data_IF_213363137926
#
_entry.id   IF_213363137926
#
_cell.length_a   1.000
_cell.length_b   1.000
_cell.length_c   1.000
_cell.angle_alpha   90.00
_cell.angle_beta   90.00
_cell.angle_gamma   90.00
#
_symmetry.space_group_name_H-M   'P 1'
#
loop_
_entity.id
_entity.type
_entity.pdbx_description
1 polymer ?
#
# COMPACT_ATOMS: atom_id res chain seq x y z
N UNK A 1 -22.04 -69.83 -3.59
CA UNK A 1 -22.33 -68.43 -3.31
C UNK A 1 -21.38 -68.05 -3.32
N UNK A 2 -20.66 -67.52 -3.81
CA UNK A 2 -20.47 -65.68 -4.27
C UNK A 2 -19.62 -65.29 -3.45
N UNK A 3 -18.62 -64.61 -3.66
CA UNK A 3 -17.66 -63.61 -4.29
C UNK A 3 -17.57 -62.83 -2.90
N UNK A 4 -16.30 -61.84 -3.02
CA UNK A 4 -15.88 -61.02 -2.11
C UNK A 4 -16.52 -59.40 -2.01
N UNK A 5 -16.25 -58.71 -0.91
CA UNK A 5 -17.09 -57.37 -1.18
C UNK A 5 -16.74 -56.57 -2.17
N UNK A 6 -17.14 -55.39 -3.01
CA UNK A 6 -16.08 -54.54 -3.58
C UNK A 6 -15.67 -53.64 -3.03
N UNK A 7 -14.36 -53.52 -3.73
CA UNK A 7 -13.33 -52.36 -3.07
C UNK A 7 -13.92 -50.81 -3.50
N UNK A 8 -12.81 -49.89 -2.44
CA UNK A 8 -13.27 -48.32 -2.15
C UNK A 8 -13.22 -48.15 -3.90
N UNK A 9 -14.65 -47.32 -4.40
CA UNK A 9 -14.48 -46.69 -5.62
C UNK A 9 -14.49 -45.25 -4.72
N UNK A 10 -13.06 -44.62 -4.62
CA UNK A 10 -12.72 -42.99 -5.04
C UNK A 10 -13.27 -42.67 -6.36
N UNK A 11 -14.63 -42.00 -6.82
CA UNK A 11 -14.32 -41.35 -7.93
C UNK A 11 -13.50 -40.40 -8.03
N UNK A 12 -12.64 -40.81 -9.53
CA UNK A 12 -12.11 -39.22 -10.13
C UNK A 12 -12.94 -39.01 -11.24
N UNK A 13 -13.72 -38.04 -11.29
CA UNK A 13 -14.32 -37.36 -12.16
C UNK A 13 -15.43 -36.58 -11.55
N UNK A 14 -14.48 -34.76 -11.72
CA UNK A 14 -15.63 -33.81 -11.56
C UNK A 14 -15.07 -32.88 -12.15
N UNK A 15 -13.70 -32.89 -13.22
CA UNK A 15 -13.28 -32.01 -13.63
C UNK A 15 -14.47 -31.15 -14.61
N UNK A 16 -15.09 -30.49 -14.40
CA UNK A 16 -16.30 -29.77 -15.23
C UNK A 16 -15.22 -29.02 -16.09
N UNK A 17 -16.03 -29.30 -17.57
CA UNK A 17 -15.25 -27.97 -18.19
C UNK A 17 -15.34 -26.74 -18.00
N UNK A 18 -14.11 -26.02 -18.10
CA UNK A 18 -14.23 -24.40 -17.22
C UNK A 18 -15.53 -23.87 -18.91
N UNK A 19 -15.79 -22.57 -18.15
CA UNK A 19 -17.04 -22.02 -18.82
C UNK A 19 -16.46 -21.03 -19.76
N UNK A 20 -17.26 -21.18 -21.12
CA UNK A 20 -16.69 -20.20 -22.42
C UNK A 20 -16.15 -18.66 -21.89
N UNK A 21 -17.12 -17.88 -20.92
CA UNK A 21 -16.32 -17.16 -20.13
C UNK A 21 -15.02 -16.53 -19.46
N UNK A 22 -14.45 -17.76 -18.35
CA UNK A 22 -13.64 -18.64 -17.99
C UNK A 22 -12.47 -18.46 -19.01
N UNK A 23 -12.12 -18.75 -20.25
CA UNK A 23 -11.64 -19.73 -21.04
C UNK A 23 -11.13 -18.28 -21.75
N UNK A 24 -12.24 -17.17 -21.94
CA UNK A 24 -12.08 -15.67 -22.69
C UNK A 24 -11.04 -15.40 -21.94
N UNK A 25 -11.13 -15.01 -20.20
CA UNK A 25 -10.61 -14.07 -19.85
C UNK A 25 -8.86 -14.76 -19.70
N UNK A 26 -9.01 -16.01 -19.67
CA UNK A 26 -7.58 -16.71 -19.34
C UNK A 26 -6.60 -16.22 -20.95
N UNK A 27 -7.30 -15.81 -21.88
CA UNK A 27 -6.37 -15.75 -22.71
C UNK A 27 -6.37 -14.43 -22.78
N UNK A 28 -7.20 -13.37 -22.54
CA UNK A 28 -6.99 -12.23 -22.34
C UNK A 28 -6.41 -11.61 -21.25
N UNK A 29 -6.15 -12.03 -20.05
CA UNK A 29 -5.62 -11.86 -19.11
C UNK A 29 -4.20 -12.25 -18.75
N UNK A 30 -3.89 -13.08 -19.85
CA UNK A 30 -2.68 -13.90 -19.90
C UNK A 30 -2.59 -15.42 -18.84
N UNK A 31 -2.09 -16.53 -19.67
CA UNK A 31 -1.79 -17.47 -18.60
C UNK A 31 -0.85 -16.90 -16.94
N UNK A 32 0.28 -16.34 -17.25
CA UNK A 32 1.03 -16.06 -16.25
C UNK A 32 0.64 -15.05 -15.11
N UNK A 33 -0.66 -14.80 -15.44
CA UNK A 33 -1.53 -13.59 -15.12
C UNK A 33 -2.19 -14.24 -13.59
N UNK A 34 -2.87 -15.59 -14.15
CA UNK A 34 -4.06 -16.41 -13.52
C UNK A 34 -3.61 -17.67 -12.83
N UNK A 35 -2.33 -17.67 -13.87
CA UNK A 35 -1.77 -19.18 -12.88
C UNK A 35 -1.31 -19.39 -11.51
N UNK A 36 -0.99 -18.28 -11.13
CA UNK A 36 -1.12 -18.05 -9.15
C UNK A 36 -2.61 -18.58 -8.92
N UNK A 37 -3.13 -17.82 -9.47
CA UNK A 37 -5.26 -18.68 -8.92
C UNK A 37 -5.24 -19.68 -9.42
N UNK A 38 -5.14 -20.11 -10.51
CA UNK A 38 -5.42 -21.50 -11.19
C UNK A 38 -4.58 -22.90 -10.23
N UNK A 39 -3.31 -22.27 -9.50
CA UNK A 39 -2.52 -23.20 -9.15
C UNK A 39 -3.33 -23.77 -7.38
N UNK A 40 -4.00 -22.14 -7.00
CA UNK A 40 -4.70 -21.96 -5.56
C UNK A 40 -5.57 -22.44 -5.40
N UNK A 41 -6.57 -22.88 -6.55
CA UNK A 41 -7.80 -23.38 -6.69
C UNK A 41 -8.00 -24.65 -7.36
N UNK A 42 -6.37 -25.24 -7.28
CA UNK A 42 -6.72 -26.77 -7.60
C UNK A 42 -7.12 -27.00 -9.13
N UNK A 43 -6.90 -26.44 -10.25
CA UNK A 43 -6.87 -26.05 -11.30
C UNK A 43 -8.11 -25.94 -11.78
N UNK A 44 -9.02 -25.67 -11.29
CA UNK A 44 -10.61 -25.21 -11.89
C UNK A 44 -10.27 -23.56 -12.02
N UNK A 45 -10.78 -23.55 -12.70
CA UNK A 45 -10.59 -22.34 -13.85
C UNK A 45 -11.44 -21.47 -13.45
N UNK A 46 -13.05 -21.79 -13.46
CA UNK A 46 -13.89 -21.01 -13.32
C UNK A 46 -13.74 -20.46 -11.43
N UNK A 47 -13.40 -20.91 -10.47
CA UNK A 47 -13.01 -20.55 -9.22
C UNK A 47 -11.71 -19.58 -9.49
N UNK A 48 -11.03 -20.25 -10.68
CA UNK A 48 -9.61 -19.21 -10.23
C UNK A 48 -10.07 -17.80 -11.02
N UNK A 49 -11.19 -17.56 -12.06
CA UNK A 49 -11.22 -16.10 -12.03
C UNK A 49 -12.14 -15.37 -10.92
N UNK A 50 -13.15 -15.88 -10.38
CA UNK A 50 -13.81 -15.90 -9.23
C UNK A 50 -12.22 -15.35 -8.15
N UNK A 51 -11.34 -16.09 -7.72
CA UNK A 51 -10.35 -15.49 -7.05
C UNK A 51 -9.69 -13.94 -7.60
N UNK A 52 -9.53 -14.49 -8.85
CA UNK A 52 -8.92 -13.47 -9.63
C UNK A 52 -9.95 -12.13 -8.97
N UNK A 53 -10.90 -12.03 -9.45
CA UNK A 53 -12.47 -10.65 -9.02
C UNK A 53 -12.23 -10.42 -7.36
N UNK A 54 -12.08 -11.62 -6.61
CA UNK A 54 -11.94 -10.83 -5.17
C UNK A 54 -10.70 -10.09 -4.83
N UNK A 55 -9.30 -10.80 -5.74
CA UNK A 55 -8.33 -9.76 -5.38
C UNK A 55 -8.54 -8.37 -5.79
N UNK A 56 -9.07 -8.32 -6.72
CA UNK A 56 -9.37 -7.04 -7.37
C UNK A 56 -10.37 -6.27 -6.52
N UNK A 57 -11.46 -6.83 -5.82
CA UNK A 57 -12.16 -6.26 -5.24
C UNK A 57 -11.21 -5.73 -3.81
N UNK A 58 -10.35 -6.51 -3.20
CA UNK A 58 -9.32 -6.19 -2.25
C UNK A 58 -8.68 -5.43 -2.65
N UNK A 59 -7.58 -4.79 -3.51
CA UNK A 59 -7.13 -3.99 -4.14
C UNK A 59 -7.70 -2.48 -3.99
N UNK A 60 -8.82 -2.83 -4.81
CA UNK A 60 -9.57 -1.33 -4.54
C UNK A 60 -9.76 -1.06 -3.42
N UNK A 61 -10.22 -1.93 -2.31
CA UNK A 61 -10.56 -1.55 -1.08
C UNK A 61 -8.90 -1.03 -0.12
N UNK A 62 -7.70 -1.62 -0.74
CA UNK A 62 -7.01 -1.08 -0.16
C UNK A 62 -6.74 0.17 -0.36
N UNK A 63 -6.81 0.40 -2.22
CA UNK A 63 -6.11 1.94 -2.48
C UNK A 63 -7.15 3.05 -1.57
N UNK A 64 -8.28 2.69 -0.95
CA UNK A 64 -9.09 3.26 -0.57
C UNK A 64 -8.38 3.84 0.79
N UNK A 65 -8.03 3.03 1.61
CA UNK A 65 -7.22 3.08 3.30
C UNK A 65 -6.15 3.89 2.84
N UNK A 66 -4.94 2.88 1.62
CA UNK A 66 -3.80 3.32 1.80
C UNK A 66 -3.59 5.33 1.39
N UNK A 67 -4.40 5.47 0.58
CA UNK A 67 -4.89 7.01 0.02
C UNK A 67 -4.49 7.60 0.87
N UNK A 68 -5.78 7.46 2.18
CA UNK A 68 -5.96 8.21 3.12
C UNK A 68 -5.04 8.32 4.39
N UNK A 69 -4.17 7.25 4.44
CA UNK A 69 -2.76 7.49 4.93
C UNK A 69 -2.02 8.07 4.38
N UNK A 70 -1.51 7.68 3.57
CA UNK A 70 -0.65 8.49 2.34
C UNK A 70 -0.82 10.16 2.12
N UNK A 71 -2.37 10.54 2.01
CA UNK A 71 -2.34 12.16 2.67
C UNK A 71 -1.62 12.45 3.69
N UNK A 72 -2.32 12.09 4.77
CA UNK A 72 -2.09 12.00 6.28
C UNK A 72 -0.73 12.02 6.73
N UNK A 73 0.31 11.36 5.89
CA UNK A 73 1.75 11.07 6.20
C UNK A 73 2.64 12.35 5.83
N UNK A 74 1.94 12.45 4.33
CA UNK A 74 2.33 13.73 3.61
C UNK A 74 2.41 14.53 4.28
N UNK A 75 1.13 15.15 4.57
CA UNK A 75 1.07 16.75 5.13
C UNK A 75 1.48 16.72 6.81
N UNK A 76 1.37 15.73 7.43
CA UNK A 76 2.24 15.57 8.28
C UNK A 76 4.03 15.90 8.61
N UNK A 77 4.24 15.22 7.87
CA UNK A 77 5.97 15.34 7.44
C UNK A 77 6.33 16.11 7.05
N UNK A 78 5.21 17.04 5.71
CA UNK A 78 5.56 18.04 5.19
C UNK A 78 5.69 19.41 6.36
N UNK A 79 4.85 19.85 7.08
CA UNK A 79 4.05 20.41 7.99
C UNK A 79 5.50 20.58 9.07
N UNK A 80 6.25 19.61 9.72
CA UNK A 80 6.97 19.17 10.82
C UNK A 80 8.25 19.76 9.83
N UNK A 81 8.32 19.67 8.66
CA UNK A 81 9.81 20.16 7.92
C UNK A 81 10.04 21.09 7.82
N UNK A 82 8.59 22.11 7.19
CA UNK A 82 8.37 23.20 6.50
C UNK A 82 8.45 24.54 7.79
N UNK A 83 7.78 23.73 9.15
CA UNK A 83 8.41 24.59 10.64
C UNK A 83 9.55 24.38 11.30
N UNK A 84 10.43 23.10 10.62
CA UNK A 84 11.61 23.36 11.08
C UNK A 84 12.33 24.35 10.04
N UNK A 85 12.60 24.04 8.65
CA UNK A 85 13.29 24.81 8.02
C UNK A 85 13.05 26.83 8.19
N UNK A 86 11.42 27.00 8.76
CA UNK A 86 11.01 28.32 9.48
C UNK A 86 11.80 28.90 10.23
N UNK A 87 12.15 27.56 11.43
CA UNK A 87 12.83 28.20 12.82
C UNK A 87 14.63 28.09 12.68
N UNK A 88 14.85 27.47 11.71
CA UNK A 88 16.24 27.37 10.86
C UNK A 88 16.46 28.84 10.43
N UNK A 89 15.58 29.70 9.72
CA UNK A 89 15.75 30.97 8.81
C UNK A 89 16.36 30.78 7.93
N UNK A 90 16.00 29.45 7.21
CA UNK A 90 15.97 29.17 5.59
C UNK A 90 15.11 29.42 4.59
N UNK A 91 15.86 30.20 3.50
CA UNK A 91 14.77 30.79 2.47
C UNK A 91 14.02 29.70 1.74
N UNK A 92 13.42 30.01 0.99
CA UNK A 92 12.74 29.23 -0.14
C UNK A 92 11.58 27.96 1.20
N UNK A 93 12.08 26.63 0.58
CA UNK A 93 11.14 25.87 0.68
C UNK A 93 11.80 24.38 1.33
N UNK A 94 11.73 23.34 2.41
CA UNK A 94 12.33 22.85 2.75
C UNK A 94 12.88 21.75 2.25
N UNK A 95 12.22 21.26 0.71
CA UNK A 95 12.33 20.42 -0.31
C UNK A 95 13.39 20.85 -1.15
N UNK A 96 13.86 22.68 -0.93
CA UNK A 96 14.62 22.91 -1.69
C UNK A 96 16.24 22.65 -1.52
N UNK A 97 16.06 22.07 0.01
CA UNK A 97 17.45 21.21 0.51
C UNK A 97 18.56 22.19 0.37
N UNK A 98 18.73 23.70 1.04
CA UNK A 98 19.61 24.57 0.65
C UNK A 98 21.25 23.84 1.67
N UNK A 99 20.26 22.94 2.84
CA UNK A 99 21.85 22.04 4.05
C UNK A 99 22.09 20.70 3.19
N UNK A 100 21.45 20.55 2.03
CA UNK A 100 22.08 19.20 1.58
C UNK A 100 21.68 17.61 2.06
N UNK A 101 20.69 17.91 2.93
CA UNK A 101 20.23 17.27 4.21
C UNK A 101 19.69 15.76 3.52
N UNK A 102 18.77 16.27 2.31
CA UNK A 102 18.02 15.02 1.57
C UNK A 102 18.97 14.25 1.00
N UNK A 103 18.93 12.77 0.63
CA UNK A 103 19.18 12.02 -0.31
C UNK A 103 19.10 12.43 -1.88
N UNK A 104 20.31 12.22 -2.31
CA UNK A 104 20.49 12.04 -4.02
C UNK A 104 18.65 11.49 -4.63
N UNK A 105 18.52 10.72 -4.30
CA UNK A 105 17.07 9.66 -4.46
C UNK A 105 16.11 10.37 -4.04
N UNK A 106 15.86 11.13 -2.91
CA UNK A 106 15.00 12.07 -2.90
C UNK A 106 15.13 13.63 -3.41
N UNK A 107 15.96 14.21 -3.77
CA UNK A 107 15.97 15.54 -4.65
C UNK A 107 15.86 14.84 -6.20
N UNK A 108 15.83 13.67 -6.82
CA UNK A 108 15.84 13.18 -7.59
C UNK A 108 14.24 12.83 -7.90
N UNK A 109 13.49 12.62 -6.77
CA UNK A 109 11.96 12.42 -6.77
C UNK A 109 11.35 14.00 -7.19
N UNK A 110 11.96 15.26 -6.12
CA UNK A 110 11.39 16.12 -6.20
C UNK A 110 11.85 17.02 -7.70
N UNK A 111 13.16 16.70 -7.98
CA UNK A 111 13.48 17.20 -9.27
C UNK A 111 11.87 16.43 -10.51
N UNK A 112 11.80 15.51 -10.64
CA UNK A 112 10.79 14.53 -11.06
C UNK A 112 9.49 15.03 -11.46
N UNK A 113 8.74 15.27 -10.00
CA UNK A 113 8.03 16.51 -9.43
C UNK A 113 7.69 17.85 -10.35
N UNK A 114 8.92 18.67 -9.53
CA UNK A 114 8.52 19.76 -10.85
C UNK A 114 8.69 19.88 -12.16
N UNK A 115 9.28 18.60 -12.80
CA UNK A 115 9.47 18.33 -14.03
C UNK A 115 8.19 17.94 -14.90
N UNK A 116 7.32 16.91 -14.06
CA UNK A 116 6.26 16.47 -14.85
C UNK A 116 5.09 17.87 -14.35
N UNK A 117 4.83 18.44 -13.79
CA UNK A 117 3.88 19.92 -12.77
C UNK A 117 4.42 20.70 -14.72
N UNK A 118 5.46 20.73 -14.32
CA UNK A 118 6.04 22.04 -15.82
C UNK A 118 5.47 20.88 -17.42
N UNK A 119 5.84 20.07 -17.69
CA UNK A 119 4.55 19.62 -18.82
C UNK A 119 3.93 19.52 -18.90
N UNK A 120 2.77 19.69 -17.66
CA UNK A 120 2.01 19.72 -17.83
C UNK A 120 0.74 21.20 -17.58
N UNK A 121 1.74 21.66 -17.42
CA UNK A 121 1.61 23.29 -17.59
C UNK A 121 1.48 24.02 -16.15
N UNK A 122 1.28 23.33 -15.46
CA UNK A 122 0.72 23.70 -14.25
C UNK A 122 2.09 24.40 -13.42
N UNK A 123 0.97 25.50 -12.61
CA UNK A 123 2.72 26.13 -11.69
C UNK A 123 3.17 25.18 -10.30
N UNK A 124 4.72 25.79 -10.48
CA UNK A 124 5.66 24.79 -8.97
C UNK A 124 4.73 25.71 -7.83
N UNK A 125 3.70 25.45 -7.42
CA UNK A 125 3.22 26.07 -6.20
C UNK A 125 3.56 24.94 -4.80
N UNK A 126 3.82 25.24 -3.50
CA UNK A 126 4.53 24.14 -2.90
C UNK A 126 3.36 23.04 -2.53
N UNK A 127 1.99 23.09 -2.23
CA UNK A 127 1.16 22.92 -2.44
C UNK A 127 1.23 21.19 -3.38
N UNK A 128 1.29 22.19 -5.03
CA UNK A 128 1.05 21.17 -6.02
C UNK A 128 2.50 20.19 -6.03
N UNK A 129 3.56 20.86 -5.98
CA UNK A 129 4.95 19.77 -5.40
C UNK A 129 4.83 18.83 -4.65
N UNK A 130 3.82 19.12 -3.35
CA UNK A 130 3.95 18.01 -2.14
C UNK A 130 3.18 17.28 -2.31
N UNK A 131 1.98 17.30 -3.45
CA UNK A 131 1.31 16.48 -4.04
C UNK A 131 1.26 15.65 -4.74
N UNK A 132 2.25 15.92 -5.34
CA UNK A 132 3.01 15.15 -6.67
C UNK A 132 4.13 14.26 -6.32
N UNK A 133 4.63 14.19 -5.33
CA UNK A 133 5.00 13.45 -4.45
C UNK A 133 4.88 11.96 -3.52
N UNK A 134 5.14 10.61 -4.66
CA UNK A 134 4.06 9.08 -4.00
C UNK A 134 4.99 9.18 -2.59
N UNK A 135 3.84 8.04 -2.15
CA UNK A 135 4.10 7.38 -0.94
C UNK A 135 5.56 6.78 -0.42
N UNK A 136 6.27 6.49 -1.55
CA UNK A 136 7.43 6.38 -1.47
C UNK A 136 8.86 7.27 -0.84
N UNK A 137 8.22 8.70 -1.64
CA UNK A 137 9.77 9.45 -1.09
C UNK A 137 9.41 9.93 0.31
N UNK A 138 7.70 9.98 0.88
CA UNK A 138 7.74 10.14 2.29
C UNK A 138 7.41 8.70 2.57
N UNK A 139 7.46 7.87 2.77
CA UNK A 139 8.22 6.66 3.45
C UNK A 139 9.50 6.32 3.95
N UNK A 140 10.37 7.22 2.96
CA UNK A 140 12.28 7.48 3.02
C UNK A 140 12.74 8.53 3.75
N UNK A 141 11.64 9.28 4.16
CA UNK A 141 12.24 10.74 5.28
C UNK A 141 12.30 9.92 6.66
N UNK A 142 11.30 9.22 6.84
CA UNK A 142 11.42 8.21 7.65
C UNK A 142 12.28 7.20 8.10
N UNK A 143 13.28 7.30 6.80
CA UNK A 143 14.43 6.22 7.27
C UNK A 143 15.67 6.09 8.25
N UNK A 144 16.11 5.36 8.74
CA UNK A 144 17.38 5.50 9.65
C UNK A 144 18.62 6.19 9.31
N UNK A 145 18.46 6.88 7.78
CA UNK A 145 19.81 7.87 7.80
C UNK A 145 19.52 9.00 8.08
N UNK A 146 18.08 9.15 7.99
CA UNK A 146 17.70 10.80 8.54
C UNK A 146 16.99 10.78 10.57
N UNK A 147 17.17 9.73 11.02
CA UNK A 147 17.58 9.67 12.20
C UNK A 147 18.13 10.85 13.03
N UNK A 148 19.12 10.93 12.40
CA UNK A 148 20.18 12.33 13.32
C UNK A 148 19.13 13.37 12.54
N UNK A 149 19.21 13.46 11.58
CA UNK A 149 18.83 14.99 10.62
C UNK A 149 17.16 15.35 10.49
N UNK A 150 16.43 14.58 10.44
CA UNK A 150 14.96 15.03 10.38
C UNK A 150 13.70 14.78 11.28
N UNK A 151 14.60 13.35 11.73
CA UNK A 151 13.81 12.62 12.73
C UNK A 151 13.25 13.48 14.03
N UNK A 152 14.50 14.16 14.68
CA UNK A 152 13.79 15.57 15.79
C UNK A 152 12.72 16.48 15.80
N UNK A 153 12.41 16.86 14.37
CA UNK A 153 11.41 17.86 13.48
C UNK A 153 10.36 16.89 13.53
N UNK A 154 10.26 15.85 13.21
CA UNK A 154 9.13 14.83 12.87
C UNK A 154 8.66 13.98 14.15
N UNK A 155 9.54 13.68 15.47
CA UNK A 155 9.19 13.24 15.91
C UNK A 155 7.76 13.74 16.68
N UNK A 156 7.99 15.06 16.94
CA UNK A 156 6.96 15.74 17.60
C UNK A 156 5.37 15.72 17.46
N UNK A 157 5.20 15.45 15.98
CA UNK A 157 4.11 15.50 15.02
C UNK A 157 3.47 14.14 15.11
N UNK A 158 3.80 12.96 15.55
CA UNK A 158 3.19 11.77 16.05
C UNK A 158 3.32 11.56 17.62
N UNK A 159 2.21 12.19 18.11
CA UNK A 159 2.32 12.35 19.51
C UNK A 159 1.83 11.11 20.07
N UNK A 160 1.47 10.44 20.04
CA UNK A 160 0.83 8.93 20.45
C UNK A 160 1.80 7.98 19.95
N UNK A 161 2.75 8.43 19.62
CA UNK A 161 4.50 7.12 19.23
C UNK A 161 4.70 6.85 20.56
N UNK A 162 4.75 5.61 21.02
CA UNK A 162 5.36 5.00 22.39
C UNK A 162 6.54 5.13 22.41
N UNK A 163 6.95 5.47 23.47
CA UNK A 163 8.21 6.13 23.39
C UNK A 163 9.36 7.08 22.17
N UNK A 164 8.37 7.60 21.85
CA UNK A 164 9.15 8.03 20.43
C UNK A 164 9.39 7.25 19.65
N UNK A 165 10.12 6.11 19.79
CA UNK A 165 10.85 4.69 18.83
C UNK A 165 10.46 5.58 17.55
N UNK A 166 10.82 5.76 16.33
CA UNK A 166 11.13 5.50 15.09
C UNK A 166 10.81 4.44 14.52
N UNK A 167 11.18 3.28 14.77
CA UNK A 167 10.97 1.78 14.52
C UNK A 167 10.09 1.43 14.31
N UNK A 168 9.14 1.64 15.20
CA UNK A 168 7.52 1.64 14.90
C UNK A 168 6.59 1.84 14.34
N UNK A 169 7.50 3.46 13.38
CA UNK A 169 6.47 3.75 12.73
C UNK A 169 6.93 3.49 11.78
N UNK A 170 8.34 3.74 11.03
CA UNK A 170 9.00 2.96 9.84
C UNK A 170 8.85 1.65 9.20
N UNK A 171 9.05 0.75 10.32
CA UNK A 171 8.48 -0.53 9.55
C UNK A 171 7.19 -1.02 9.11
N UNK A 172 6.12 -0.81 9.69
CA UNK A 172 4.48 -0.50 9.36
C UNK A 172 4.73 0.16 8.26
N UNK A 173 5.32 1.48 8.25
CA UNK A 173 5.17 2.34 6.96
C UNK A 173 6.13 1.62 5.83
N UNK A 174 7.47 1.38 5.86
CA UNK A 174 7.70 0.02 4.69
C UNK A 174 7.03 -1.01 3.92
N UNK A 175 6.47 -1.50 4.96
CA UNK A 175 5.35 -2.77 4.89
C UNK A 175 4.40 -1.94 3.78
N UNK A 176 4.04 -1.21 4.18
CA UNK A 176 2.58 -0.16 3.54
C UNK A 176 3.11 -0.25 2.22
N UNK A 177 4.61 1.00 2.04
CA UNK A 177 5.08 1.11 0.59
C UNK A 177 5.19 -0.59 -0.64
N UNK A 178 5.41 -1.43 0.38
CA UNK A 178 5.50 -2.85 -0.49
C UNK A 178 3.96 -3.31 -0.94
N UNK A 179 3.14 -3.29 0.23
CA UNK A 179 1.96 -3.34 -0.06
C UNK A 179 1.38 -2.43 -1.47
N UNK A 180 1.65 -1.16 -1.25
CA UNK A 180 1.33 -0.39 -2.20
C UNK A 180 1.48 -0.37 -3.71
N UNK A 181 2.95 -0.81 -4.14
CA UNK A 181 3.25 -1.35 -5.03
C UNK A 181 2.72 -2.48 -5.67
N UNK A 182 2.80 -3.70 -4.83
CA UNK A 182 1.74 -4.55 -5.33
C UNK A 182 0.43 -4.46 -5.65
N UNK A 183 -0.19 -3.50 -5.11
CA UNK A 183 -1.63 -3.02 -5.21
C UNK A 183 -1.38 -2.33 -6.81
N UNK A 184 -0.60 -1.56 -6.91
CA UNK A 184 -0.03 -1.02 -7.99
C UNK A 184 0.17 -1.74 -8.94
N UNK A 185 0.52 -2.35 -8.73
CA UNK A 185 1.25 -3.31 -10.31
C UNK A 185 0.29 -4.65 -10.71
N UNK A 186 -0.99 -4.12 -10.04
CA UNK A 186 -2.03 -6.02 -10.19
C UNK A 186 -1.38 -7.03 -9.33
N UNK A 187 -0.90 -7.20 -8.90
CA UNK A 187 -0.42 -8.59 -8.09
C UNK A 187 -1.01 -9.09 -7.05
N UNK A 188 -0.95 -10.34 -7.20
CA UNK A 188 -1.90 -11.30 -6.25
C UNK A 188 -1.72 -11.22 -4.94
N UNK A 189 -2.42 -11.13 -3.97
CA UNK A 189 -2.74 -10.44 -2.52
C UNK A 189 -3.16 -11.74 -1.75
N UNK A 190 -2.97 -13.02 -2.42
CA UNK A 190 -3.64 -14.00 -1.56
C UNK A 190 -2.69 -14.67 -0.54
N UNK A 191 -1.21 -14.37 -0.29
CA UNK A 191 -0.32 -14.52 0.68
C UNK A 191 -0.13 -13.31 1.25
N UNK A 192 -0.58 -11.98 1.49
CA UNK A 192 -0.52 -11.13 2.13
C UNK A 192 -1.41 -11.41 3.40
N UNK A 193 -0.83 -10.81 4.54
CA UNK A 193 -1.35 -10.89 5.79
C UNK A 193 -2.43 -9.89 5.72
N UNK A 194 -3.29 -9.97 5.20
CA UNK A 194 -4.07 -8.18 5.17
C UNK A 194 -4.66 -7.69 5.98
N UNK A 195 -5.34 -8.28 7.47
CA UNK A 195 -5.12 -8.46 8.65
C UNK A 195 -3.72 -7.41 9.43
N UNK A 196 -3.49 -8.14 9.40
CA UNK A 196 -1.70 -7.26 10.02
C UNK A 196 -1.82 -5.57 9.23
N UNK A 197 -1.65 -5.97 7.83
CA UNK A 197 -1.71 -5.01 7.02
C UNK A 197 -2.65 -3.70 7.01
N UNK A 198 -3.90 -3.82 7.35
CA UNK A 198 -5.15 -3.12 8.34
C UNK A 198 -4.61 -2.99 9.32
N UNK A 199 -4.24 -3.40 10.26
CA UNK A 199 -3.66 -2.97 11.66
C UNK A 199 -2.33 -1.98 11.14
N UNK A 200 -1.56 -2.21 10.43
CA UNK A 200 -0.38 -1.42 10.02
C UNK A 200 -1.23 -0.12 10.07
N UNK A 201 -1.75 0.34 8.86
CA UNK A 201 -2.61 1.29 8.45
C UNK A 201 -3.31 2.24 9.82
N UNK A 202 -4.01 1.44 10.42
CA UNK A 202 -4.41 1.76 11.79
C UNK A 202 -3.72 2.30 12.61
N UNK A 203 -2.33 1.59 12.83
CA UNK A 203 -1.81 2.03 13.50
C UNK A 203 -1.18 3.03 13.27
N UNK A 204 -0.50 3.45 12.03
CA UNK A 204 0.13 5.04 11.81
C UNK A 204 -0.21 6.14 11.95
N UNK A 205 -1.83 5.94 11.42
CA UNK A 205 -2.43 7.22 11.50
C UNK A 205 -2.94 6.98 13.29
N UNK A 206 -2.77 6.03 13.76
CA UNK A 206 -3.31 6.05 15.41
C UNK A 206 -1.84 6.66 16.21
N UNK A 207 -0.88 7.25 15.81
CA UNK A 207 0.19 7.38 16.29
C UNK A 207 0.62 8.76 16.14
N UNK A 208 -0.61 9.65 15.13
CA UNK A 208 -0.48 11.04 15.16
C UNK A 208 -1.88 11.25 15.93
N UNK A 209 -3.11 10.66 16.06
CA UNK A 209 -4.44 10.81 16.64
C UNK A 209 -5.05 9.37 16.86
N UNK A 210 -5.88 9.16 18.12
CA UNK A 210 -6.57 8.21 18.33
C UNK A 210 -7.77 8.70 17.26
N UNK A 211 -8.68 9.69 17.08
CA UNK A 211 -9.73 10.17 16.35
C UNK A 211 -9.69 10.00 14.64
N UNK A 212 -8.40 9.90 14.11
CA UNK A 212 -7.73 9.85 12.92
C UNK A 212 -8.47 8.16 12.71
N UNK A 213 -7.24 7.44 13.82
CA UNK A 213 -8.02 5.76 13.77
C UNK A 213 -9.09 5.55 13.69
N UNK A 214 -9.90 6.23 14.75
CA UNK A 214 -11.30 5.82 14.31
C UNK A 214 -12.10 6.03 12.98
N UNK A 215 -11.59 7.30 12.81
CA UNK A 215 -12.35 8.06 11.63
C UNK A 215 -12.25 6.59 10.83
N UNK A 216 -10.86 5.69 10.30
CA UNK A 216 -10.36 5.62 9.23
C UNK A 216 -10.84 4.40 9.48
N UNK A 217 -10.93 3.38 10.48
CA UNK A 217 -11.57 2.28 11.10
C UNK A 217 -13.05 2.14 10.56
N UNK A 218 -13.95 3.03 10.70
CA UNK A 218 -15.31 3.88 10.39
C UNK A 218 -15.06 3.65 8.79
N UNK A 219 -14.50 4.58 8.23
CA UNK A 219 -14.65 4.80 6.64
C UNK A 219 -14.11 4.10 5.72
N UNK A 220 -14.21 2.53 5.64
CA UNK A 220 -13.54 2.24 4.86
C UNK A 220 -14.26 0.87 4.87
N UNK A 221 -14.21 -0.01 3.33
CA UNK A 221 -14.81 -1.34 3.30
C UNK A 221 -13.50 -2.52 3.20
N UNK A 222 -12.49 -1.91 3.57
CA UNK A 222 -11.46 -3.60 3.61
C UNK A 222 -11.71 -4.98 4.60
N UNK A 223 -12.18 -4.69 5.65
CA UNK A 223 -13.05 -6.27 6.46
C UNK A 223 -13.88 -6.24 5.86
N UNK A 224 -14.83 -5.76 5.39
CA UNK A 224 -16.13 -6.72 5.06
C UNK A 224 -15.54 -7.18 3.28
N UNK A 225 -14.91 -6.56 2.91
CA UNK A 225 -14.57 -7.28 1.92
C UNK A 225 -13.55 -8.74 1.66
N UNK A 226 -12.57 -8.61 3.10
CA UNK A 226 -12.18 -9.53 3.22
C UNK A 226 -13.17 -11.08 4.13
N UNK A 227 -14.19 -10.29 4.26
CA UNK A 227 -15.13 -11.59 4.80
C UNK A 227 -16.14 -12.24 4.11
N UNK A 228 -16.26 -11.72 2.48
CA UNK A 228 -16.47 -12.12 1.01
C UNK A 228 -15.72 -12.92 0.88
N UNK A 229 -14.60 -13.30 1.30
CA UNK A 229 -13.77 -14.68 0.93
C UNK A 229 -14.62 -16.23 1.08
N UNK A 230 -15.68 -15.83 1.61
CA UNK A 230 -16.46 -17.29 2.06
C UNK A 230 -17.36 -18.09 0.88
#
# INVERSE_FOLDING_TARGET
MSTPPPGDRRSPNATGQASATALLIQRHLSVPRLATYVRATGDDLDRAVELYLWNARVAGALWEVLGHVEVVLRNILHDALTARHQRLGRTGQWYDDPARELSQHARDDISRAKQRLQRAGAPLLPGKIVAELGFGFWRFLLARRYTASLWPALRPAFGYLPGSDRRLLEAPVARLHVLRNRVAHHEPLLAEPLGDRYTDLLQIVGFVHPQLRGWLDTHNRLLATLVERS
#
